data_IF_691758102384
#
_entry.id   IF_691758102384
#
_cell.length_a   1.000
_cell.length_b   1.000
_cell.length_c   1.000
_cell.angle_alpha   90.00
_cell.angle_beta   90.00
_cell.angle_gamma   90.00
#
_symmetry.space_group_name_H-M   'P 1'
#
loop_
_entity.id
_entity.type
_entity.pdbx_description
1 polymer ?
#
# COMPACT_ATOMS: atom_id res chain seq x y z
N UNK A 1 42.78 -76.35 28.67
CA UNK A 1 41.59 -76.51 27.46
C UNK A 1 40.74 -75.43 27.95
N UNK A 2 40.74 -74.31 28.73
CA UNK A 2 40.60 -72.62 28.25
C UNK A 2 39.33 -72.23 28.21
N UNK A 3 38.76 -71.97 28.93
CA UNK A 3 37.39 -71.48 28.74
C UNK A 3 37.40 -70.00 27.75
N UNK A 4 38.63 -69.45 27.84
CA UNK A 4 37.97 -68.83 26.03
C UNK A 4 37.59 -69.17 25.19
N UNK A 5 38.10 -70.32 24.41
CA UNK A 5 37.41 -70.64 22.73
C UNK A 5 35.37 -70.38 22.96
N UNK A 6 35.21 -70.55 24.31
CA UNK A 6 33.96 -70.68 24.21
C UNK A 6 33.25 -69.29 23.88
N UNK A 7 33.88 -68.36 24.38
CA UNK A 7 33.48 -67.03 24.26
C UNK A 7 33.68 -66.28 22.55
N UNK A 8 34.98 -66.73 21.82
CA UNK A 8 35.40 -66.77 20.47
C UNK A 8 33.77 -66.34 19.71
N UNK A 9 32.79 -67.01 19.83
CA UNK A 9 31.54 -66.92 18.47
C UNK A 9 31.23 -65.63 19.54
N UNK A 10 30.55 -65.21 20.63
CA UNK A 10 30.12 -63.76 21.59
C UNK A 10 30.72 -63.14 21.10
N UNK A 11 32.16 -62.49 21.35
CA UNK A 11 33.08 -61.37 20.94
C UNK A 11 33.22 -61.61 19.50
N UNK A 12 32.83 -62.09 18.21
CA UNK A 12 32.91 -61.94 16.78
C UNK A 12 31.37 -61.59 16.57
N UNK A 13 29.90 -61.47 17.12
CA UNK A 13 29.35 -60.97 17.20
C UNK A 13 29.08 -59.69 17.41
N UNK A 14 29.98 -59.31 19.00
CA UNK A 14 30.12 -57.95 19.46
C UNK A 14 30.99 -56.90 18.45
N UNK A 15 32.15 -57.80 17.40
CA UNK A 15 33.03 -56.60 16.88
C UNK A 15 32.12 -56.83 15.59
N UNK A 16 31.33 -57.52 15.64
CA UNK A 16 30.71 -57.24 13.77
C UNK A 16 29.85 -56.47 14.63
N UNK A 17 29.20 -56.11 15.72
CA UNK A 17 28.26 -55.18 16.18
C UNK A 17 28.87 -53.62 16.20
N UNK A 18 29.98 -53.88 16.49
CA UNK A 18 30.94 -52.50 16.80
C UNK A 18 31.10 -51.88 15.63
N UNK A 19 31.22 -52.60 14.04
CA UNK A 19 31.91 -51.99 12.87
C UNK A 19 33.23 -52.06 12.81
N UNK A 20 34.01 -52.75 13.62
CA UNK A 20 35.55 -53.26 13.53
C UNK A 20 35.49 -54.21 12.56
N UNK A 21 36.59 -53.74 11.65
CA UNK A 21 36.78 -54.44 10.79
C UNK A 21 37.96 -55.55 10.94
N UNK A 22 38.19 -57.08 11.52
CA UNK A 22 39.19 -57.60 11.52
C UNK A 22 39.87 -58.44 10.74
N UNK A 23 40.04 -58.15 9.25
CA UNK A 23 40.48 -58.62 8.37
C UNK A 23 41.20 -57.51 8.06
N UNK A 24 40.72 -55.93 7.83
CA UNK A 24 42.09 -55.22 8.02
C UNK A 24 43.17 -54.65 9.04
N UNK A 25 42.44 -55.31 10.38
CA UNK A 25 43.43 -55.15 11.58
C UNK A 25 44.53 -56.26 11.35
N UNK A 26 44.36 -56.93 10.71
CA UNK A 26 45.54 -57.99 10.28
C UNK A 26 45.81 -57.95 8.78
N UNK A 27 45.78 -56.77 7.89
CA UNK A 27 45.98 -56.33 6.64
C UNK A 27 46.08 -57.56 5.63
N UNK A 28 44.57 -58.40 6.00
CA UNK A 28 44.34 -59.11 4.64
C UNK A 28 42.95 -59.60 4.54
N UNK A 29 42.95 -59.76 2.74
CA UNK A 29 41.67 -60.10 2.46
C UNK A 29 40.06 -61.10 2.81
N UNK A 30 38.97 -61.03 3.19
CA UNK A 30 38.02 -61.83 3.79
C UNK A 30 38.19 -63.15 2.75
N UNK A 31 38.88 -63.30 1.86
CA UNK A 31 39.35 -64.83 0.74
C UNK A 31 40.56 -65.32 1.39
N UNK A 32 40.82 -65.04 2.40
CA UNK A 32 42.56 -65.50 2.85
C UNK A 32 42.13 -66.56 3.60
N UNK A 33 43.14 -68.14 3.49
CA UNK A 33 43.31 -69.29 4.07
C UNK A 33 43.45 -69.00 5.05
N UNK A 34 42.73 -69.78 5.76
CA UNK A 34 43.47 -70.35 7.24
C UNK A 34 45.00 -69.93 8.12
N UNK A 35 45.74 -70.85 6.93
CA UNK A 35 46.88 -71.15 7.29
C UNK A 35 47.84 -69.55 7.12
N UNK A 36 47.29 -68.85 6.60
CA UNK A 36 47.72 -67.21 5.77
C UNK A 36 47.00 -66.07 6.84
N UNK A 37 46.11 -66.54 7.55
CA UNK A 37 46.02 -65.47 8.57
C UNK A 37 46.62 -65.69 9.86
N UNK A 38 47.28 -67.10 10.10
CA UNK A 38 48.32 -67.08 11.31
C UNK A 38 49.73 -66.70 10.85
N UNK A 39 50.07 -66.34 9.37
CA UNK A 39 51.01 -65.94 9.12
C UNK A 39 51.06 -64.44 9.07
N UNK A 40 49.62 -63.51 8.70
CA UNK A 40 49.51 -62.50 8.66
C UNK A 40 49.75 -61.59 9.69
N UNK A 41 49.13 -62.61 10.67
CA UNK A 41 49.22 -61.94 12.01
C UNK A 41 50.81 -61.97 12.96
N UNK A 42 51.36 -63.32 12.52
CA UNK A 42 52.64 -62.90 13.37
C UNK A 42 53.67 -62.16 12.23
N UNK A 43 53.52 -61.68 11.33
CA UNK A 43 53.98 -60.47 10.75
C UNK A 43 53.70 -58.86 11.15
N UNK A 44 52.31 -58.84 11.36
CA UNK A 44 51.56 -57.51 12.18
C UNK A 44 51.85 -57.74 13.67
N UNK A 45 51.72 -58.79 14.23
CA UNK A 45 52.36 -58.87 15.70
C UNK A 45 53.90 -58.19 16.24
N UNK A 46 54.73 -59.24 15.22
CA UNK A 46 56.23 -58.15 15.40
C UNK A 46 56.45 -56.86 15.20
N UNK A 47 55.00 -56.59 14.76
CA UNK A 47 55.37 -55.36 14.65
C UNK A 47 54.81 -53.78 15.97
N UNK A 48 54.06 -54.70 16.35
CA UNK A 48 53.20 -54.10 17.67
C UNK A 48 53.88 -54.71 19.02
N UNK A 49 54.44 -55.99 19.03
CA UNK A 49 55.33 -56.45 20.22
C UNK A 49 55.24 -55.42 20.93
N UNK A 50 55.06 -55.27 22.19
CA UNK A 50 55.66 -54.85 23.41
C UNK A 50 57.50 -54.59 23.69
N UNK A 51 57.83 -55.64 23.41
CA UNK A 51 59.34 -55.85 23.14
C UNK A 51 59.89 -54.98 22.02
N UNK A 52 59.20 -54.68 20.60
CA UNK A 52 59.74 -54.51 19.32
C UNK A 52 58.83 -52.96 19.51
N UNK A 53 57.82 -52.75 19.72
CA UNK A 53 57.70 -51.10 19.44
C UNK A 53 57.34 -49.90 20.48
N UNK A 54 58.49 -50.68 21.94
CA UNK A 54 58.84 -49.22 22.66
C UNK A 54 58.05 -48.73 23.27
N UNK A 55 58.29 -47.26 22.80
CA UNK A 55 57.38 -45.84 22.55
C UNK A 55 56.16 -45.85 22.49
N UNK A 56 56.03 -46.80 21.09
CA UNK A 56 54.64 -47.16 20.02
C UNK A 56 53.73 -47.84 20.36
N UNK A 57 54.39 -48.50 21.56
CA UNK A 57 53.38 -49.69 22.24
C UNK A 57 51.90 -49.00 22.42
N UNK A 58 51.00 -49.67 21.87
CA UNK A 58 49.47 -49.68 21.90
C UNK A 58 48.72 -51.02 22.30
N UNK A 59 48.46 -51.14 23.87
CA UNK A 59 48.01 -52.36 23.78
C UNK A 59 46.52 -52.65 23.76
N UNK A 60 45.92 -51.33 23.11
CA UNK A 60 44.59 -51.51 22.73
C UNK A 60 44.52 -52.31 21.38
N UNK A 61 45.72 -51.99 20.38
CA UNK A 61 46.04 -52.12 19.36
C UNK A 61 46.50 -53.63 19.21
N UNK A 62 47.37 -53.96 20.35
CA UNK A 62 48.20 -55.61 20.87
C UNK A 62 46.86 -56.41 21.19
N UNK A 63 45.77 -55.66 21.94
CA UNK A 63 44.30 -56.58 22.42
C UNK A 63 43.25 -57.29 21.35
N UNK A 64 43.29 -56.33 20.04
CA UNK A 64 42.76 -56.06 18.78
C UNK A 64 43.25 -57.38 18.15
N UNK A 65 44.42 -57.23 17.71
CA UNK A 65 45.34 -58.27 16.86
C UNK A 65 45.34 -59.42 17.10
N UNK A 66 45.39 -59.83 18.66
CA UNK A 66 45.24 -61.32 19.55
C UNK A 66 43.61 -61.78 19.49
N UNK A 67 42.38 -60.70 19.61
CA UNK A 67 41.32 -61.47 19.58
C UNK A 67 40.96 -61.43 17.82
N UNK A 68 41.84 -60.83 16.91
CA UNK A 68 41.50 -60.70 15.48
C UNK A 68 41.62 -62.08 14.73
N UNK A 69 42.70 -62.36 15.38
CA UNK A 69 43.89 -63.73 14.95
C UNK A 69 42.26 -64.60 15.66
N UNK A 70 42.08 -65.38 16.59
CA UNK A 70 41.97 -65.60 17.67
C UNK A 70 40.04 -66.15 16.60
N UNK A 71 39.45 -65.03 16.51
CA UNK A 71 37.99 -65.13 15.90
C UNK A 71 38.18 -65.40 14.49
N UNK A 72 39.51 -65.32 13.92
CA UNK A 72 39.32 -65.45 12.29
C UNK A 72 39.75 -66.81 12.22
N UNK A 73 40.57 -67.63 12.92
CA UNK A 73 41.26 -68.49 12.88
C UNK A 73 40.13 -70.14 13.32
N UNK A 74 39.38 -69.00 14.52
CA UNK A 74 38.26 -70.36 14.51
C UNK A 74 37.06 -70.15 13.72
N UNK A 75 36.53 -71.55 13.17
CA UNK A 75 35.50 -71.50 11.84
C UNK A 75 34.16 -70.88 12.59
N UNK A 76 33.75 -71.67 13.51
CA UNK A 76 32.47 -71.30 13.94
C UNK A 76 32.38 -69.43 14.38
N UNK A 77 33.13 -69.19 15.29
CA UNK A 77 33.62 -67.38 15.04
C UNK A 77 33.77 -66.95 13.82
N UNK A 78 34.57 -67.24 12.70
CA UNK A 78 34.24 -67.00 12.01
C UNK A 78 33.13 -66.35 10.69
N UNK A 79 32.55 -67.65 11.18
CA UNK A 79 31.04 -67.62 10.30
C UNK A 79 30.01 -66.83 11.23
N UNK A 80 29.70 -66.81 12.07
CA UNK A 80 29.36 -65.27 13.26
C UNK A 80 29.70 -64.35 12.89
N UNK A 81 31.23 -64.11 12.84
CA UNK A 81 31.57 -62.59 11.98
C UNK A 81 31.24 -61.95 10.69
N UNK A 82 31.32 -63.18 10.19
CA UNK A 82 30.71 -62.93 8.56
C UNK A 82 29.15 -62.98 8.08
N UNK A 83 28.22 -63.74 9.14
CA UNK A 83 27.37 -63.51 9.30
C UNK A 83 26.32 -62.48 9.63
N UNK A 84 26.92 -62.21 10.86
CA UNK A 84 26.51 -61.12 11.51
C UNK A 84 26.63 -59.64 10.73
N UNK A 85 28.04 -59.28 9.51
CA UNK A 85 28.08 -58.38 8.97
C UNK A 85 26.93 -58.59 7.80
N UNK A 86 26.90 -59.47 7.14
CA UNK A 86 26.31 -59.83 5.56
C UNK A 86 25.04 -59.65 6.38
N UNK A 87 24.24 -59.91 7.40
CA UNK A 87 22.64 -59.75 8.17
C UNK A 87 22.92 -58.00 8.54
N UNK A 88 23.68 -57.44 8.78
CA UNK A 88 23.59 -55.93 8.85
C UNK A 88 23.28 -55.29 7.58
N UNK A 89 23.95 -55.72 6.60
CA UNK A 89 24.36 -54.95 5.44
C UNK A 89 22.56 -55.64 5.05
N UNK A 90 22.65 -56.66 4.84
CA UNK A 90 20.98 -56.92 4.11
C UNK A 90 20.04 -55.97 4.75
N UNK A 91 20.10 -56.25 6.30
CA UNK A 91 18.88 -54.98 6.86
C UNK A 91 19.23 -53.58 6.76
N UNK A 92 20.77 -53.27 6.51
CA UNK A 92 20.41 -51.72 5.63
C UNK A 92 20.19 -51.35 4.47
N UNK A 93 20.03 -52.77 3.65
CA UNK A 93 19.56 -52.69 1.94
C UNK A 93 18.10 -52.70 2.30
N UNK A 94 17.27 -53.32 2.83
CA UNK A 94 16.27 -53.75 3.30
C UNK A 94 14.92 -51.97 3.85
N UNK A 95 15.85 -51.74 4.56
CA UNK A 95 15.47 -50.38 5.21
C UNK A 95 15.76 -49.72 4.32
N UNK A 96 16.58 -49.46 3.63
CA UNK A 96 17.09 -48.69 2.38
C UNK A 96 15.41 -48.89 0.93
N UNK A 97 14.94 -49.76 0.73
CA UNK A 97 14.05 -50.05 -0.01
C UNK A 97 12.90 -50.24 0.65
N UNK A 98 12.81 -49.91 1.56
CA UNK A 98 11.47 -49.39 2.52
C UNK A 98 11.46 -48.17 2.27
N UNK A 99 12.07 -47.55 2.75
CA UNK A 99 11.96 -45.92 3.02
C UNK A 99 12.24 -45.19 1.52
N UNK A 100 12.64 -46.12 0.57
CA UNK A 100 12.05 -45.59 -0.60
C UNK A 100 11.43 -45.91 -1.57
N UNK A 101 10.76 -46.98 -0.71
CA UNK A 101 9.20 -47.10 -1.52
C UNK A 101 7.87 -45.91 -0.82
N UNK A 102 8.12 -45.90 0.92
CA UNK A 102 7.35 -44.87 1.41
C UNK A 102 7.37 -43.58 0.95
N UNK A 103 8.60 -43.46 0.58
CA UNK A 103 8.71 -42.06 -0.21
C UNK A 103 8.20 -41.85 -1.54
N UNK A 104 8.37 -42.61 -2.36
CA UNK A 104 6.99 -42.40 -3.53
C UNK A 104 6.22 -42.38 -3.21
N UNK A 105 5.38 -43.13 -1.99
CA UNK A 105 4.40 -43.35 -1.64
C UNK A 105 3.42 -41.94 -1.22
N UNK A 106 4.48 -41.23 -0.29
CA UNK A 106 4.06 -39.86 0.24
C UNK A 106 4.39 -38.93 -1.05
N UNK A 107 5.36 -38.78 -1.90
CA UNK A 107 5.56 -38.23 -2.78
C UNK A 107 4.39 -37.95 -3.77
N UNK A 108 3.75 -39.41 -4.16
CA UNK A 108 2.60 -39.34 -4.87
C UNK A 108 1.20 -39.08 -4.05
N UNK A 109 1.26 -39.40 -3.04
CA UNK A 109 0.06 -38.73 -1.93
C UNK A 109 -0.03 -36.99 -2.09
N UNK A 110 1.19 -36.61 -1.48
CA UNK A 110 1.62 -34.68 -1.67
C UNK A 110 1.27 -34.40 -3.23
N UNK A 111 1.73 -35.13 -4.67
CA UNK A 111 1.60 -35.00 -5.61
C UNK A 111 -0.56 -34.62 -5.79
N UNK A 112 -0.71 -35.55 -5.86
CA UNK A 112 -2.53 -35.30 -5.62
C UNK A 112 -3.24 -34.34 -4.62
N UNK A 113 -2.99 -34.58 -3.67
CA UNK A 113 -3.12 -33.96 -2.53
C UNK A 113 -3.02 -32.04 -3.22
N UNK A 114 -1.62 -31.71 -3.67
CA UNK A 114 -1.34 -30.25 -4.06
C UNK A 114 -2.36 -30.13 -5.51
N UNK A 115 -2.58 -30.87 -6.36
CA UNK A 115 -3.07 -31.28 -7.48
C UNK A 115 -4.76 -31.06 -7.57
N UNK A 116 -5.59 -31.00 -6.46
CA UNK A 116 -7.03 -31.09 -6.06
C UNK A 116 -6.49 -29.50 -5.10
N UNK A 117 -5.69 -29.07 -4.49
CA UNK A 117 -5.49 -27.77 -3.58
C UNK A 117 -5.68 -26.69 -5.10
N UNK A 118 -4.59 -27.31 -5.64
CA UNK A 118 -4.46 -25.91 -6.84
C UNK A 118 -5.78 -26.10 -7.83
N UNK A 119 -6.89 -27.23 -8.15
CA UNK A 119 -7.89 -26.84 -8.87
C UNK A 119 -8.93 -26.54 -7.68
N UNK A 120 -8.87 -26.26 -6.97
CA UNK A 120 -9.78 -25.56 -5.74
C UNK A 120 -9.34 -24.00 -5.53
N UNK A 121 -8.20 -24.05 -5.59
CA UNK A 121 -7.63 -22.53 -5.27
C UNK A 121 -7.65 -21.33 -6.56
N UNK A 122 -7.33 -22.17 -8.01
CA UNK A 122 -7.51 -21.70 -8.99
C UNK A 122 -9.52 -21.50 -9.42
N UNK A 123 -10.92 -22.11 -8.98
CA UNK A 123 -11.91 -22.21 -9.07
C UNK A 123 -12.05 -21.63 -7.91
N UNK A 124 -11.54 -21.02 -7.15
CA UNK A 124 -12.24 -20.04 -5.95
C UNK A 124 -11.51 -18.79 -6.15
N UNK A 125 -10.38 -18.67 -6.86
CA UNK A 125 -10.24 -17.42 -7.80
C UNK A 125 -11.07 -17.03 -8.66
N UNK A 126 -11.41 -17.84 -9.28
CA UNK A 126 -12.32 -17.40 -10.75
C UNK A 126 -13.44 -16.81 -10.25
N UNK A 127 -14.43 -17.72 -9.10
CA UNK A 127 -15.15 -17.19 -8.65
C UNK A 127 -15.29 -16.02 -7.75
N UNK A 128 -14.18 -15.56 -6.92
CA UNK A 128 -13.78 -14.30 -6.65
C UNK A 128 -14.06 -13.31 -7.69
N UNK A 129 -13.38 -13.43 -8.79
CA UNK A 129 -13.00 -12.53 -9.72
C UNK A 129 -14.25 -12.25 -10.48
N UNK A 130 -15.08 -13.65 -10.28
CA UNK A 130 -16.80 -13.52 -11.35
C UNK A 130 -17.01 -12.02 -10.35
N UNK A 131 -17.62 -12.58 -9.04
CA UNK A 131 -18.25 -11.85 -8.43
C UNK A 131 -18.02 -10.47 -8.32
N UNK A 132 -16.60 -10.52 -8.16
CA UNK A 132 -16.10 -9.00 -8.15
C UNK A 132 -16.39 -8.00 -9.45
N UNK A 133 -16.04 -8.53 -10.68
CA UNK A 133 -17.08 -8.57 -11.97
C UNK A 133 -19.06 -7.60 -11.29
N UNK A 134 -19.36 -9.17 -11.14
CA UNK A 134 -20.43 -9.10 -11.06
C UNK A 134 -20.99 -7.79 -9.70
N UNK A 135 -20.10 -7.16 -9.27
CA UNK A 135 -20.64 -5.92 -8.37
C UNK A 135 -20.03 -4.66 -8.66
N UNK A 136 -18.94 -5.01 -9.59
CA UNK A 136 -18.57 -3.28 -10.49
C UNK A 136 -20.13 -3.35 -11.33
N UNK A 137 -20.54 -4.28 -11.96
CA UNK A 137 -21.66 -3.80 -12.89
C UNK A 137 -22.64 -3.97 -12.49
N UNK A 138 -23.30 -3.83 -10.88
CA UNK A 138 -23.98 -3.63 -10.11
C UNK A 138 -23.88 -2.07 -9.72
N UNK A 139 -22.74 -1.67 -9.14
CA UNK A 139 -22.21 -0.36 -8.77
C UNK A 139 -22.51 0.60 -9.96
N UNK A 140 -21.88 0.00 -11.72
CA UNK A 140 -22.26 0.66 -12.22
C UNK A 140 -23.65 1.17 -13.09
N UNK A 141 -24.28 0.21 -12.95
CA UNK A 141 -25.57 0.29 -13.31
C UNK A 141 -26.52 1.11 -12.06
N UNK A 142 -25.64 1.32 -10.79
CA UNK A 142 -26.65 2.10 -9.57
C UNK A 142 -26.05 3.51 -10.03
N UNK A 143 -24.66 3.97 -10.24
CA UNK A 143 -24.33 5.26 -10.86
C UNK A 143 -25.03 5.82 -11.95
N UNK A 144 -25.48 4.71 -12.70
CA UNK A 144 -25.89 5.55 -14.15
C UNK A 144 -27.48 5.49 -13.68
N UNK A 145 -28.18 4.90 -12.81
CA UNK A 145 -29.71 5.45 -12.14
C UNK A 145 -29.53 6.37 -11.60
N UNK A 146 -28.64 6.69 -10.30
CA UNK A 146 -27.92 7.86 -9.57
C UNK A 146 -27.90 9.02 -10.64
N UNK A 147 -26.88 8.93 -11.25
CA UNK A 147 -26.59 10.32 -11.90
C UNK A 147 -28.30 10.17 -13.12
N UNK A 148 -28.99 9.23 -13.66
CA UNK A 148 -30.54 9.90 -13.86
C UNK A 148 -31.32 10.52 -13.33
N UNK A 149 -31.32 10.02 -11.85
CA UNK A 149 -32.52 9.81 -11.43
C UNK A 149 -32.13 11.62 -10.65
N UNK A 150 -30.43 11.79 -10.46
CA UNK A 150 -30.00 13.55 -10.79
C UNK A 150 -30.25 14.21 -11.48
N UNK A 151 -30.33 13.91 -12.48
CA UNK A 151 -30.49 14.68 -13.87
C UNK A 151 -32.14 14.92 -14.18
N UNK A 152 -32.92 13.66 -14.09
CA UNK A 152 -34.78 14.02 -13.46
C UNK A 152 -34.74 15.13 -12.20
N UNK A 153 -34.43 15.03 -11.25
CA UNK A 153 -34.52 15.88 -10.31
C UNK A 153 -34.17 17.36 -10.43
N UNK A 154 -33.49 17.68 -10.94
CA UNK A 154 -32.49 19.19 -11.29
C UNK A 154 -33.62 19.49 -12.70
N UNK A 155 -34.14 18.51 -13.47
CA UNK A 155 -35.14 19.25 -14.50
C UNK A 155 -36.56 18.85 -13.94
N UNK A 156 -36.98 18.27 -13.23
CA UNK A 156 -38.17 18.39 -12.78
C UNK A 156 -37.86 20.47 -11.65
N UNK A 157 -37.13 20.71 -10.63
CA UNK A 157 -36.76 21.53 -9.99
C UNK A 157 -36.64 22.97 -10.68
N UNK A 158 -36.12 22.87 -12.15
CA UNK A 158 -36.23 23.77 -13.17
C UNK A 158 -37.91 24.05 -13.34
N UNK A 159 -38.62 23.40 -13.86
CA UNK A 159 -39.82 23.16 -13.67
C UNK A 159 -40.43 23.83 -12.76
N UNK A 160 -40.34 23.59 -11.71
CA UNK A 160 -41.04 23.75 -10.07
C UNK A 160 -40.42 25.20 -10.34
N UNK A 161 -39.15 26.10 -10.01
CA UNK A 161 -38.97 27.61 -10.28
C UNK A 161 -39.56 28.53 -11.38
N UNK A 162 -39.84 27.56 -12.99
CA UNK A 162 -40.47 28.02 -13.68
C UNK A 162 -42.09 28.84 -13.50
N UNK A 163 -42.79 27.00 -12.91
CA UNK A 163 -44.19 27.85 -12.54
C UNK A 163 -43.94 28.86 -11.25
N UNK A 164 -43.31 28.95 -10.09
CA UNK A 164 -43.43 30.03 -9.60
C UNK A 164 -43.40 30.42 -9.67
N UNK A 165 -42.15 31.16 -10.92
CA UNK A 165 -41.57 32.61 -11.57
C UNK A 165 -43.34 32.94 -12.24
N UNK A 166 -43.66 32.34 -12.92
CA UNK A 166 -45.05 32.30 -13.58
C UNK A 166 -46.52 32.88 -12.49
N UNK A 167 -46.39 31.87 -11.48
CA UNK A 167 -47.19 32.42 -10.00
C UNK A 167 -47.18 33.48 -9.90
N UNK A 168 -45.24 34.34 -9.83
CA UNK A 168 -45.31 35.33 -9.14
C UNK A 168 -45.46 36.70 -10.24
N UNK A 169 -46.09 36.47 -11.45
CA UNK A 169 -45.90 37.39 -12.51
C UNK A 169 -47.73 37.41 -12.60
N UNK A 170 -48.17 35.96 -12.12
CA UNK A 170 -49.88 36.02 -12.08
C UNK A 170 -50.06 36.71 -11.33
N UNK A 171 -49.88 37.02 -9.93
CA UNK A 171 -49.98 37.65 -8.42
C UNK A 171 -49.47 38.97 -8.61
N UNK A 172 -48.58 39.97 -9.37
CA UNK A 172 -48.31 41.13 -9.85
C UNK A 172 -49.15 41.59 -10.91
N UNK A 173 -49.50 40.71 -11.68
CA UNK A 173 -50.32 41.22 -12.72
C UNK A 173 -51.95 41.46 -11.67
N UNK A 174 -51.96 40.20 -11.05
CA UNK A 174 -53.61 40.17 -10.43
C UNK A 174 -53.65 41.50 -9.45
N UNK A 175 -52.62 41.81 -8.71
CA UNK A 175 -52.50 42.86 -7.95
C UNK A 175 -52.34 44.13 -8.67
N UNK A 176 -51.40 44.38 -9.70
CA UNK A 176 -51.73 45.59 -10.08
C UNK A 176 -52.73 45.76 -10.54
N UNK A 177 -54.04 44.56 -11.64
CA UNK A 177 -55.52 44.92 -11.69
C UNK A 177 -56.04 45.29 -11.10
N UNK A 178 -56.27 44.99 -9.40
CA UNK A 178 -56.40 45.24 -8.31
C UNK A 178 -56.48 46.58 -8.14
N UNK A 179 -54.99 47.24 -7.53
CA UNK A 179 -54.34 48.30 -7.31
C UNK A 179 -55.13 49.41 -8.97
N UNK A 180 -55.44 49.21 -9.82
CA UNK A 180 -55.83 49.96 -11.20
C UNK A 180 -57.25 50.13 -10.99
N UNK A 181 -57.99 49.20 -10.63
CA UNK A 181 -59.66 49.14 -10.65
C UNK A 181 -59.81 50.03 -8.77
N UNK A 182 -58.85 49.85 -7.83
CA UNK A 182 -59.22 50.39 -7.10
C UNK A 182 -58.81 51.95 -7.02
N UNK A 183 -57.51 52.21 -7.94
CA UNK A 183 -57.45 53.55 -7.92
C UNK A 183 -58.26 54.05 -9.69
N UNK A 184 -59.14 53.63 -10.07
CA UNK A 184 -60.16 54.09 -10.77
C UNK A 184 -61.68 54.31 -10.21
N UNK A 185 -61.57 53.26 -9.02
CA UNK A 185 -62.48 53.73 -8.00
C UNK A 185 -62.42 55.24 -7.18
N UNK A 186 -60.90 54.82 -6.73
CA UNK A 186 -60.58 56.42 -5.63
C UNK A 186 -60.51 57.23 -6.61
N UNK A 187 -60.02 57.53 -8.09
CA UNK A 187 -59.90 58.83 -9.03
C UNK A 187 -61.82 58.78 -9.29
N UNK A 188 -62.88 58.19 -9.54
CA UNK A 188 -63.75 58.31 -9.50
C UNK A 188 -64.58 58.72 -8.38
N UNK A 189 -63.87 58.87 -7.21
CA UNK A 189 -64.76 59.64 -5.65
C UNK A 189 -63.84 60.50 -5.62
N UNK A 190 -62.45 60.63 -5.90
CA UNK A 190 -61.56 62.01 -5.38
C UNK A 190 -60.69 62.74 -6.53
N UNK A 191 -60.93 64.05 -7.18
CA UNK A 191 -60.53 64.75 -8.23
C UNK A 191 -59.42 64.80 -7.95
N UNK A 192 -58.34 64.46 -9.00
CA UNK A 192 -56.87 64.87 -9.07
C UNK A 192 -56.03 66.18 -7.93
N UNK A 193 -55.51 65.64 -7.65
CA UNK A 193 -54.45 66.73 -7.14
C UNK A 193 -52.63 66.47 -6.72
N UNK A 194 -52.26 67.23 -7.80
CA UNK A 194 -50.65 67.13 -8.45
C UNK A 194 -49.86 66.94 -6.93
N UNK A 195 -48.40 66.82 -7.17
CA UNK A 195 -47.44 66.42 -6.15
C UNK A 195 -46.70 67.16 -6.62
N UNK A 196 -45.92 68.42 -5.86
CA UNK A 196 -44.30 68.96 -6.29
C UNK A 196 -43.45 67.73 -6.01
N UNK A 197 -42.17 68.85 -6.69
CA UNK A 197 -40.94 67.47 -6.44
C UNK A 197 -39.90 68.24 -5.71
N UNK A 198 -39.14 67.37 -5.10
CA UNK A 198 -37.98 67.78 -4.64
C UNK A 198 -37.58 68.01 -3.37
N UNK A 199 -35.76 67.81 -2.78
CA UNK A 199 -34.61 67.22 -3.59
C UNK A 199 -34.20 66.11 -2.48
N UNK A 200 -33.47 65.28 -3.11
CA UNK A 200 -32.27 64.01 -2.40
C UNK A 200 -30.81 64.61 -2.58
N UNK A 201 -30.18 65.15 -1.34
CA UNK A 201 -28.53 64.41 -1.27
C UNK A 201 -27.68 64.96 -2.57
N UNK A 202 -26.65 66.39 -2.33
CA UNK A 202 -25.64 66.25 -2.98
C UNK A 202 -24.64 67.92 -3.26
N UNK A 203 -24.34 68.06 -1.83
CA UNK A 203 -23.86 69.80 -1.62
C UNK A 203 -23.24 70.79 -2.14
N UNK A 204 -23.12 70.31 -3.52
CA UNK A 204 -22.80 71.00 -4.86
C UNK A 204 -22.84 71.19 -5.55
N UNK A 205 -23.55 71.57 -6.83
CA UNK A 205 -23.98 71.22 -8.40
C UNK A 205 -22.67 71.78 -8.92
N UNK A 206 -21.86 71.01 -8.87
CA UNK A 206 -20.43 71.18 -10.03
C UNK A 206 -20.85 70.24 -11.44
N UNK A 207 -20.58 71.32 -12.62
CA UNK A 207 -21.03 71.38 -14.17
C UNK A 207 -19.47 70.56 -14.17
N UNK A 208 -19.89 68.96 -15.04
CA UNK A 208 -18.82 68.02 -15.64
C UNK A 208 -18.12 68.53 -16.15
N UNK A 209 -18.15 69.74 -17.34
CA UNK A 209 -17.37 70.01 -17.81
C UNK A 209 -16.18 71.45 -17.19
N UNK A 210 -16.13 71.44 -15.67
CA UNK A 210 -15.42 72.28 -14.97
C UNK A 210 -14.00 71.64 -15.10
N UNK A 211 -13.24 72.58 -15.71
CA UNK A 211 -11.98 72.71 -15.99
C UNK A 211 -10.99 73.48 -14.70
N UNK A 212 -10.89 72.76 -13.46
CA UNK A 212 -10.26 73.70 -12.95
C UNK A 212 -8.40 73.46 -12.80
N UNK A 213 -7.69 74.71 -13.13
CA UNK A 213 -6.78 75.20 -13.20
C UNK A 213 -5.72 74.67 -12.11
N UNK A 214 -5.41 73.21 -11.72
CA UNK A 214 -4.80 72.96 -10.84
C UNK A 214 -3.39 72.01 -11.48
N UNK A 215 -2.49 72.62 -12.05
CA UNK A 215 -1.15 72.16 -12.61
C UNK A 215 -1.42 71.29 -13.86
N UNK A 216 -2.63 70.47 -13.31
CA UNK A 216 -2.84 69.46 -14.87
C UNK A 216 -4.71 69.79 -15.27
N UNK A 217 -4.66 69.91 -16.35
CA UNK A 217 -5.95 71.36 -17.19
C UNK A 217 -6.97 69.59 -17.27
N UNK A 218 -7.56 69.06 -16.13
CA UNK A 218 -8.09 67.70 -16.00
C UNK A 218 -9.66 68.03 -16.17
N UNK A 219 -11.09 67.77 -16.41
CA UNK A 219 -12.62 68.10 -16.27
C UNK A 219 -12.74 67.24 -14.94
N UNK A 220 -13.58 67.84 -14.22
CA UNK A 220 -14.36 67.47 -13.19
C UNK A 220 -14.44 66.05 -13.32
N UNK A 221 -16.00 65.54 -14.67
CA UNK A 221 -15.78 64.49 -14.37
C UNK A 221 -14.42 63.03 -14.65
N UNK A 222 -13.79 63.88 -14.77
CA UNK A 222 -12.38 62.56 -15.15
C UNK A 222 -12.14 62.31 -13.46
N UNK A 223 -11.77 63.50 -12.99
CA UNK A 223 -11.31 63.03 -11.49
C UNK A 223 -12.50 62.25 -10.93
N UNK A 224 -13.65 62.54 -10.93
CA UNK A 224 -14.90 61.67 -10.69
C UNK A 224 -14.68 59.94 -10.66
N UNK A 225 -14.22 59.99 -12.32
CA UNK A 225 -13.75 58.46 -12.84
C UNK A 225 -13.19 57.76 -12.30
N UNK A 226 -11.83 58.92 -12.16
CA UNK A 226 -10.04 58.30 -11.34
C UNK A 226 -10.48 57.90 -9.95
N UNK A 227 -11.15 59.23 -8.83
CA UNK A 227 -11.73 58.45 -7.48
C UNK A 227 -12.55 56.88 -8.12
N UNK A 228 -13.78 56.89 -8.71
CA UNK A 228 -14.16 55.48 -8.74
C UNK A 228 -13.30 53.94 -9.47
N UNK A 229 -12.47 54.77 -9.90
CA UNK A 229 -11.28 53.41 -10.75
C UNK A 229 -10.39 53.28 -9.78
N UNK A 230 -10.24 53.92 -8.36
CA UNK A 230 -9.44 53.90 -7.33
C UNK A 230 -10.15 53.23 -6.10
N UNK A 231 -11.44 53.68 -6.23
CA UNK A 231 -12.31 52.83 -5.52
C UNK A 231 -12.63 50.92 -5.81
N UNK A 232 -13.04 51.06 -7.14
CA UNK A 232 -12.89 49.85 -6.86
C UNK A 232 -11.83 49.21 -7.58
N UNK A 233 -10.43 49.43 -7.32
CA UNK A 233 -9.05 48.85 -7.13
C UNK A 233 -8.78 48.45 -5.54
N UNK A 234 -9.00 49.40 -4.87
CA UNK A 234 -9.04 48.88 -3.32
C UNK A 234 -9.95 47.80 -2.74
N UNK A 235 -11.56 47.58 -3.37
CA UNK A 235 -12.17 46.24 -3.35
C UNK A 235 -11.74 45.52 -4.43
N UNK A 236 -11.03 45.46 -5.06
CA UNK A 236 -10.48 44.41 -6.02
C UNK A 236 -9.39 43.85 -5.48
N UNK A 237 -8.54 44.55 -4.82
CA UNK A 237 -7.11 43.86 -3.44
C UNK A 237 -7.55 43.30 -2.34
N UNK A 238 -9.19 44.20 -1.91
CA UNK A 238 -9.21 43.43 -0.99
C UNK A 238 -9.83 41.84 -0.94
N UNK A 239 -10.23 41.57 -2.16
CA UNK A 239 -10.65 40.35 -2.77
C UNK A 239 -9.39 39.31 -3.07
N UNK A 240 -8.51 39.99 -2.85
CA UNK A 240 -6.99 39.05 -3.87
C UNK A 240 -6.29 38.47 -2.36
N UNK A 241 -6.33 38.94 -1.40
CA UNK A 241 -5.45 38.54 -0.16
C UNK A 241 -4.03 38.90 -0.70
N UNK A 242 -3.92 40.12 -0.81
CA UNK A 242 -2.50 40.91 -1.01
C UNK A 242 -2.06 41.84 0.37
N UNK A 243 -1.03 41.71 0.04
CA UNK A 243 -0.28 42.52 1.26
C UNK A 243 -0.82 43.59 1.77
N UNK A 244 -0.39 43.65 3.11
CA UNK A 244 -1.61 45.30 3.76
C UNK A 244 -0.72 46.28 3.36
N UNK A 245 0.71 46.36 2.92
CA UNK A 245 1.42 47.86 2.44
C UNK A 245 0.82 47.90 0.95
N UNK A 246 0.36 47.45 0.40
CA UNK A 246 -0.41 47.60 -1.51
C UNK A 246 -1.59 48.09 -1.24
N UNK A 247 -2.27 47.37 0.04
CA UNK A 247 -3.57 48.04 0.49
C UNK A 247 -3.58 49.08 0.71
N UNK A 248 -2.74 49.87 1.76
CA UNK A 248 -2.98 50.53 1.97
C UNK A 248 -2.31 51.66 1.34
N UNK A 249 -1.46 51.40 -0.04
CA UNK A 249 -1.17 52.76 -0.73
C UNK A 249 -2.49 52.99 -1.83
N UNK A 250 -3.39 51.94 -1.96
CA UNK A 250 -4.37 51.61 -2.68
C UNK A 250 -5.39 52.92 -2.25
N UNK A 251 -5.64 52.77 -1.10
CA UNK A 251 -6.19 52.98 -0.44
C UNK A 251 -5.75 54.96 0.41
N UNK A 252 -4.19 55.13 -0.17
CA UNK A 252 -4.02 56.69 -0.23
C UNK A 252 -4.67 57.19 -1.46
N UNK A 253 -4.51 56.69 -2.80
CA UNK A 253 -4.78 56.88 -3.62
C UNK A 253 -6.61 57.56 -3.84
N UNK A 254 -7.68 56.67 -2.85
CA UNK A 254 -8.65 56.90 -2.89
C UNK A 254 -8.90 57.97 -2.27
N UNK A 255 -7.90 58.56 -1.03
CA UNK A 255 -7.62 59.64 -0.15
C UNK A 255 -7.47 60.77 -0.95
N UNK A 256 -6.36 60.92 -1.95
CA UNK A 256 -5.72 61.98 -3.08
C UNK A 256 -6.80 62.22 -4.08
N UNK A 257 -7.50 61.15 -4.89
CA UNK A 257 -8.66 61.90 -6.03
C UNK A 257 -9.55 62.38 -5.08
N UNK A 258 -10.10 62.18 -3.77
CA UNK A 258 -11.17 62.67 -2.77
C UNK A 258 -10.64 63.83 -2.40
N UNK A 259 -9.40 64.09 -2.64
CA UNK A 259 -8.68 65.55 -1.76
C UNK A 259 -9.07 66.53 -3.27
N UNK A 260 -8.37 66.24 -4.50
CA UNK A 260 -8.55 66.71 -5.79
C UNK A 260 -10.09 66.96 -5.85
N UNK A 261 -11.01 66.32 -6.25
CA UNK A 261 -12.26 66.45 -6.25
C UNK A 261 -12.87 67.04 -5.25
N UNK A 262 -12.18 68.02 -3.88
CA UNK A 262 -12.36 68.85 -3.05
C UNK A 262 -11.66 70.17 -3.44
N UNK A 263 -10.78 70.08 -3.29
CA UNK A 263 -10.36 71.47 -4.02
C UNK A 263 -10.82 71.69 -5.21
N UNK A 264 -11.17 71.00 -6.14
CA UNK A 264 -11.95 71.73 -7.35
C UNK A 264 -13.11 72.21 -6.63
N UNK A 265 -14.18 71.73 -5.94
CA UNK A 265 -15.20 71.77 -5.67
C UNK A 265 -15.55 73.58 -4.72
N UNK A 266 -14.51 73.03 -4.02
CA UNK A 266 -13.97 74.34 -3.44
C UNK A 266 -13.71 75.75 -4.34
N UNK A 267 -13.00 75.23 -4.85
CA UNK A 267 -12.46 76.33 -5.93
C UNK A 267 -13.74 76.88 -6.99
N UNK A 268 -14.69 75.68 -7.54
CA UNK A 268 -15.78 76.02 -7.76
C UNK A 268 -16.90 76.49 -7.02
N UNK A 269 -17.00 76.59 -6.16
CA UNK A 269 -17.86 77.92 -5.23
C UNK A 269 -17.08 79.05 -4.67
N UNK A 270 -15.75 79.33 -4.53
CA UNK A 270 -15.36 80.30 -4.22
C UNK A 270 -15.26 81.07 -5.64
N UNK A 271 -14.82 81.05 -7.22
CA UNK A 271 -15.11 81.55 -8.44
C UNK A 271 -16.63 81.82 -8.74
N UNK A 272 -17.51 81.27 -8.37
CA UNK A 272 -19.34 81.42 -8.61
C UNK A 272 -19.56 82.17 -7.24
N UNK A 273 -19.38 82.37 -6.12
CA UNK A 273 -19.26 83.30 -5.14
C UNK A 273 -18.69 84.68 -5.22
N UNK A 274 -17.52 84.80 -6.05
CA UNK A 274 -17.22 85.95 -6.60
C UNK A 274 -17.75 86.63 -7.90
N UNK A 275 -18.60 86.04 -8.26
CA UNK A 275 -19.18 86.53 -9.54
C UNK A 275 -20.78 87.01 -9.14
#
# INVERSE_FOLDING_TARGET
MSEDNKDLPRLAGEYAEKDIDLYDVLRIDALTPKEDIHRAWRKASLKHHPDKAGADYDPEKWELLEKARDILMDENSRTVYDGAIKAKLLRKQEREAMDKERKKFADDLEARENAARRVRDEKEQMDREMLQKERERLNEQQRMREEEAVRQAEAAQEVEDLAEARRRLKEKRDEKARKRQAKESMKATLGSIGKPSGPANGTVNVPGDYVADLSINVPYWELVCEKLRAVQAVRNLQKQDTSAEILQEAEKAVLEARRKIHEVEVRYQRETAAV
#
